data_IF_194486984966
#
_entry.id   IF_194486984966
#
_cell.length_a   1.000
_cell.length_b   1.000
_cell.length_c   1.000
_cell.angle_alpha   90.00
_cell.angle_beta   90.00
_cell.angle_gamma   90.00
#
_symmetry.space_group_name_H-M   'P 1'
#
loop_
_entity.id
_entity.type
_entity.pdbx_description
1 polymer ?
#
# COMPACT_ATOMS: atom_id res chain seq x y z
N UNK A 1 -8.76 -23.40 9.65
CA UNK A 1 -10.05 -23.99 8.77
C UNK A 1 -11.13 -21.91 8.29
N UNK A 2 -10.98 -21.35 8.94
CA UNK A 2 -11.61 -19.77 8.50
C UNK A 2 -9.96 -19.03 8.59
N UNK A 3 -9.96 -18.60 7.60
CA UNK A 3 -8.85 -17.46 6.82
C UNK A 3 -9.11 -16.03 7.80
N UNK A 4 -7.77 -15.65 8.11
CA UNK A 4 -7.79 -14.63 9.02
C UNK A 4 -8.13 -13.21 8.03
N UNK A 5 -9.73 -12.20 8.74
CA UNK A 5 -10.12 -11.50 8.27
C UNK A 5 -11.45 -11.95 6.56
N UNK A 6 -11.44 -13.27 7.01
CA UNK A 6 -12.63 -13.54 5.94
C UNK A 6 -14.35 -13.81 6.64
N UNK A 7 -15.13 -13.40 6.28
CA UNK A 7 -16.39 -13.49 6.19
C UNK A 7 -16.82 -14.99 7.06
N UNK A 8 -17.50 -14.90 7.82
CA UNK A 8 -17.79 -16.85 8.12
C UNK A 8 -18.93 -17.22 6.97
N UNK A 9 -19.32 -16.60 6.46
CA UNK A 9 -20.11 -17.36 4.59
C UNK A 9 -19.09 -17.54 4.06
N UNK A 10 -17.91 -17.04 3.31
CA UNK A 10 -16.81 -17.46 2.84
C UNK A 10 -15.89 -18.19 2.91
N UNK A 11 -15.92 -18.30 4.37
CA UNK A 11 -15.01 -18.98 4.73
C UNK A 11 -15.64 -20.92 4.56
N UNK A 12 -16.61 -21.26 5.04
CA UNK A 12 -18.09 -22.15 4.65
C UNK A 12 -17.90 -22.63 3.29
N UNK A 13 -17.66 -21.31 2.24
CA UNK A 13 -17.39 -21.87 0.46
C UNK A 13 -16.30 -22.52 0.14
N UNK A 14 -15.33 -21.54 0.78
CA UNK A 14 -13.85 -21.94 0.33
C UNK A 14 -13.25 -23.30 1.13
N UNK A 15 -13.93 -23.77 2.57
CA UNK A 15 -13.27 -24.71 3.15
C UNK A 15 -14.23 -26.04 3.30
N UNK A 16 -13.72 -27.03 2.69
CA UNK A 16 -14.54 -28.33 2.68
C UNK A 16 -14.61 -29.30 3.84
N UNK A 17 -13.61 -28.85 4.76
CA UNK A 17 -13.40 -29.16 5.96
C UNK A 17 -14.36 -28.67 6.77
N UNK A 18 -14.52 -27.31 6.88
CA UNK A 18 -15.41 -26.92 7.31
C UNK A 18 -16.58 -27.23 7.25
N UNK A 19 -17.00 -27.64 5.99
CA UNK A 19 -18.71 -28.09 4.92
C UNK A 19 -18.95 -29.86 5.79
N UNK A 20 -17.91 -30.43 6.26
CA UNK A 20 -17.82 -31.12 6.46
C UNK A 20 -18.75 -31.43 8.01
N UNK A 21 -17.82 -30.77 8.73
CA UNK A 21 -17.42 -30.81 10.03
C UNK A 21 -19.16 -29.92 10.71
N UNK A 22 -20.21 -28.98 9.64
CA UNK A 22 -20.81 -28.08 9.90
C UNK A 22 -22.20 -29.08 9.63
N UNK A 23 -21.90 -30.56 8.71
CA UNK A 23 -23.04 -31.59 8.95
C UNK A 23 -22.55 -32.64 9.53
N UNK A 24 -21.56 -32.69 9.95
CA UNK A 24 -21.58 -33.63 11.28
C UNK A 24 -21.86 -33.55 12.70
N UNK A 25 -21.54 -32.35 13.00
CA UNK A 25 -21.70 -31.73 14.32
C UNK A 25 -22.76 -30.70 14.79
N UNK A 26 -24.03 -31.15 14.81
CA UNK A 26 -25.17 -30.51 14.85
C UNK A 26 -25.10 -29.08 15.92
N UNK A 27 -24.32 -29.12 17.05
CA UNK A 27 -23.73 -28.39 17.65
C UNK A 27 -22.94 -27.29 17.43
N UNK A 28 -21.96 -27.52 16.33
CA UNK A 28 -20.47 -26.95 15.54
C UNK A 28 -22.11 -26.10 14.55
N UNK A 29 -22.70 -26.56 14.23
CA UNK A 29 -23.66 -26.13 13.07
C UNK A 29 -24.36 -25.17 13.89
N UNK A 30 -25.07 -25.06 15.18
CA UNK A 30 -25.74 -24.28 15.70
C UNK A 30 -24.96 -22.91 16.12
N UNK A 31 -23.91 -23.28 16.55
CA UNK A 31 -22.70 -22.36 17.19
C UNK A 31 -22.43 -21.42 15.79
N UNK A 32 -21.93 -22.22 14.52
CA UNK A 32 -21.80 -21.20 13.45
C UNK A 32 -23.26 -20.06 13.04
N UNK A 33 -24.41 -20.75 12.93
CA UNK A 33 -25.26 -19.71 13.00
C UNK A 33 -25.48 -19.24 14.06
N UNK A 34 -25.00 -19.06 14.81
CA UNK A 34 -25.43 -17.93 16.15
C UNK A 34 -24.42 -16.57 15.92
N UNK A 35 -22.98 -17.43 15.12
CA UNK A 35 -21.76 -16.71 15.30
C UNK A 35 -21.73 -15.75 13.65
N UNK A 36 -22.61 -16.18 13.01
CA UNK A 36 -23.19 -15.56 11.51
C UNK A 36 -23.91 -14.15 11.84
N UNK A 37 -25.00 -14.75 12.93
CA UNK A 37 -26.04 -13.70 13.68
C UNK A 37 -25.72 -12.07 13.61
N UNK A 38 -24.42 -12.41 14.71
CA UNK A 38 -23.92 -11.40 15.18
C UNK A 38 -22.23 -11.09 14.54
N UNK A 39 -22.12 -11.42 13.89
CA UNK A 39 -20.47 -11.04 12.91
C UNK A 39 -21.38 -9.64 11.88
N UNK A 40 -20.15 -8.96 12.54
CA UNK A 40 -20.29 -7.36 12.35
C UNK A 40 -20.63 -6.16 13.00
N UNK A 41 -21.36 -7.31 14.11
CA UNK A 41 -22.01 -6.35 15.21
C UNK A 41 -20.52 -5.62 15.79
N UNK A 42 -21.04 -4.19 16.37
CA UNK A 42 -19.96 -3.56 17.48
C UNK A 42 -19.63 -4.07 18.78
N UNK A 43 -18.81 -4.46 18.82
CA UNK A 43 -18.18 -4.72 20.59
C UNK A 43 -18.01 -3.94 21.55
N UNK A 44 -17.67 -2.75 21.45
CA UNK A 44 -17.36 -1.93 22.24
C UNK A 44 -16.81 -0.32 21.89
N UNK A 45 -16.93 0.36 22.39
CA UNK A 45 -15.99 1.91 21.48
C UNK A 45 -14.72 2.04 22.36
N UNK A 46 -13.47 2.15 21.57
CA UNK A 46 -12.21 2.07 21.29
C UNK A 46 -11.71 3.39 21.00
N UNK A 47 -10.06 4.02 21.29
CA UNK A 47 -9.94 4.71 20.67
C UNK A 47 -8.66 4.39 20.00
N UNK A 48 -8.78 5.86 18.68
CA UNK A 48 -8.30 5.32 17.63
C UNK A 48 -6.48 5.85 17.90
N UNK A 49 -5.61 4.98 17.76
CA UNK A 49 -4.64 4.94 17.98
C UNK A 49 -3.88 6.20 18.20
N UNK A 50 -3.93 6.54 17.07
CA UNK A 50 -3.13 7.90 16.66
C UNK A 50 -3.87 9.08 16.35
N UNK A 51 -5.30 9.02 16.53
CA UNK A 51 -6.16 9.99 15.80
C UNK A 51 -6.10 10.84 16.97
N UNK A 52 -6.58 12.21 16.05
CA UNK A 52 -6.71 13.32 16.69
C UNK A 52 -7.57 14.74 16.37
N UNK A 53 -8.74 15.14 16.96
CA UNK A 53 -9.85 15.93 16.02
C UNK A 53 -9.40 17.28 16.48
N UNK A 54 -9.50 18.01 15.72
CA UNK A 54 -9.21 19.59 15.95
C UNK A 54 -10.40 19.89 15.55
N UNK A 55 -11.10 21.26 16.38
CA UNK A 55 -12.37 22.25 15.92
C UNK A 55 -12.87 23.49 16.22
N UNK A 56 -12.63 24.15 15.69
CA UNK A 56 -12.54 25.38 15.81
C UNK A 56 -13.41 26.48 16.82
N UNK A 57 -14.01 25.74 17.27
CA UNK A 57 -14.70 25.79 18.52
C UNK A 57 -14.74 24.69 19.56
N UNK A 58 -15.82 24.23 20.59
CA UNK A 58 -15.86 23.47 21.75
C UNK A 58 -16.37 22.08 21.20
N UNK A 59 -15.79 21.00 21.07
CA UNK A 59 -15.92 19.76 20.23
C UNK A 59 -17.26 19.52 20.33
N UNK A 60 -18.08 19.28 21.50
CA UNK A 60 -19.82 19.42 21.81
C UNK A 60 -20.51 19.84 21.14
N UNK A 61 -19.71 20.95 20.11
CA UNK A 61 -21.24 21.15 19.45
C UNK A 61 -21.21 20.72 17.96
N UNK A 62 -20.39 19.73 17.85
CA UNK A 62 -20.16 19.22 16.39
C UNK A 62 -19.98 17.99 16.69
N UNK A 63 -19.84 17.05 17.92
CA UNK A 63 -20.02 15.54 18.08
C UNK A 63 -19.91 15.04 19.36
N UNK A 64 -20.39 14.56 19.80
CA UNK A 64 -20.92 13.99 21.63
C UNK A 64 -19.50 13.30 21.87
N UNK A 65 -19.31 13.54 22.88
CA UNK A 65 -17.76 12.93 23.54
C UNK A 65 -18.45 11.68 24.05
N UNK A 66 -17.24 10.98 24.48
CA UNK A 66 -17.01 9.83 25.24
C UNK A 66 -15.69 9.71 26.26
N UNK A 67 -15.92 9.32 27.48
CA UNK A 67 -14.60 8.90 27.95
C UNK A 67 -14.43 7.73 28.55
N UNK A 68 -13.11 7.33 27.98
CA UNK A 68 -12.82 6.32 27.98
C UNK A 68 -11.89 5.65 29.37
N UNK A 69 -12.18 4.43 29.53
CA UNK A 69 -11.86 3.67 31.00
C UNK A 69 -10.10 4.30 31.28
N UNK A 70 -9.44 4.40 30.68
CA UNK A 70 -8.58 5.24 30.80
C UNK A 70 -8.19 6.50 31.02
N UNK A 71 -9.16 6.96 30.89
CA UNK A 71 -10.28 8.57 31.08
C UNK A 71 -9.32 9.54 30.34
N UNK A 72 -9.63 9.14 28.95
CA UNK A 72 -9.42 9.76 28.02
C UNK A 72 -10.34 10.08 27.04
N UNK A 73 -10.21 11.29 26.44
CA UNK A 73 -11.38 12.12 25.98
C UNK A 73 -11.72 11.73 24.51
N UNK A 74 -12.52 10.80 24.15
CA UNK A 74 -12.66 10.67 22.41
C UNK A 74 -14.40 11.09 21.74
N UNK A 75 -14.52 10.98 20.70
CA UNK A 75 -15.28 11.32 20.00
C UNK A 75 -16.22 10.47 20.26
N UNK A 76 -17.56 10.49 19.77
CA UNK A 76 -18.42 8.84 19.47
C UNK A 76 -18.47 8.70 18.78
N UNK A 77 -18.76 9.52 17.28
CA UNK A 77 -18.11 9.25 16.15
C UNK A 77 -17.13 8.78 15.40
N UNK A 78 -16.84 7.65 14.99
CA UNK A 78 -15.93 7.15 13.92
C UNK A 78 -15.52 7.86 13.01
N UNK A 79 -14.18 7.67 12.81
CA UNK A 79 -13.33 8.23 11.72
C UNK A 79 -13.96 8.85 10.24
N UNK A 80 -14.84 8.17 9.75
CA UNK A 80 -15.30 8.92 8.68
C UNK A 80 -16.57 9.74 9.04
N UNK A 81 -17.35 9.45 9.77
CA UNK A 81 -18.47 10.18 10.40
C UNK A 81 -17.62 12.08 11.11
N UNK A 82 -16.47 12.12 11.76
CA UNK A 82 -15.62 12.84 12.02
C UNK A 82 -15.48 13.51 10.79
N UNK A 83 -14.72 12.95 9.49
CA UNK A 83 -14.45 13.92 8.78
C UNK A 83 -15.77 14.14 7.47
N UNK A 84 -16.77 13.39 7.59
CA UNK A 84 -18.07 13.93 6.78
C UNK A 84 -18.88 14.90 7.19
N UNK A 85 -18.44 15.51 8.77
CA UNK A 85 -19.01 16.53 9.45
C UNK A 85 -18.20 17.78 9.77
N UNK A 86 -16.96 17.81 8.32
CA UNK A 86 -15.85 18.64 8.60
C UNK A 86 -14.86 18.97 9.11
N UNK A 87 -14.87 17.85 10.43
CA UNK A 87 -14.22 18.40 11.67
C UNK A 87 -12.74 18.13 10.78
N UNK A 88 -11.33 18.50 11.53
CA UNK A 88 -10.39 18.49 10.96
C UNK A 88 -9.32 17.26 11.83
N UNK A 89 -9.03 16.36 11.14
CA UNK A 89 -8.63 15.02 12.08
C UNK A 89 -7.14 15.03 11.55
N UNK A 90 -6.51 14.67 12.52
CA UNK A 90 -4.83 14.33 12.01
C UNK A 90 -4.25 13.02 12.83
N UNK A 91 -3.69 12.41 12.16
CA UNK A 91 -2.95 11.26 12.95
C UNK A 91 -1.43 11.54 13.22
N UNK A 92 -1.67 11.05 14.73
CA UNK A 92 0.07 10.83 15.52
C UNK A 92 0.66 9.87 15.84
N UNK A 93 0.87 8.90 14.95
CA UNK A 93 1.65 7.48 14.96
C UNK A 93 3.07 8.44 15.46
N UNK A 94 3.06 6.67 16.54
CA UNK A 94 4.18 6.56 17.57
C UNK A 94 4.90 5.35 16.55
N UNK A 95 6.07 5.71 15.82
CA UNK A 95 7.09 4.91 14.86
C UNK A 95 7.87 4.63 16.07
N UNK A 96 8.16 3.26 16.30
CA UNK A 96 9.10 2.96 17.34
C UNK A 96 10.60 2.95 16.53
N UNK A 97 11.15 3.65 15.29
CA UNK A 97 12.10 3.66 14.39
C UNK A 97 12.52 4.83 14.60
N UNK A 98 11.64 5.84 14.46
CA UNK A 98 12.12 6.94 14.95
C UNK A 98 13.00 7.38 16.20
N UNK A 99 12.04 6.77 17.43
CA UNK A 99 13.01 6.39 18.53
C UNK A 99 14.14 5.38 18.06
N UNK A 100 14.19 4.82 17.88
CA UNK A 100 15.59 4.17 17.81
C UNK A 100 16.37 4.77 16.97
N UNK A 101 16.40 5.85 16.15
CA UNK A 101 17.27 6.47 15.43
C UNK A 101 17.71 7.76 16.39
N UNK A 102 16.54 8.41 16.90
CA UNK A 102 17.01 9.52 17.91
C UNK A 102 17.64 8.90 18.89
N UNK A 103 17.92 8.06 19.63
CA UNK A 103 18.50 6.99 20.41
C UNK A 103 19.78 6.81 19.94
N UNK A 104 20.04 6.29 18.51
CA UNK A 104 21.52 5.83 18.23
C UNK A 104 22.38 7.71 17.86
N UNK A 105 21.23 8.57 17.26
CA UNK A 105 22.03 9.67 17.02
C UNK A 105 22.71 10.32 18.48
N UNK A 106 22.13 10.26 19.37
CA UNK A 106 22.80 10.54 20.60
C UNK A 106 23.58 9.76 21.11
N UNK A 107 23.56 8.37 21.04
CA UNK A 107 24.55 7.80 21.59
C UNK A 107 26.19 7.90 20.23
N UNK A 108 26.52 8.52 19.43
CA UNK A 108 27.17 8.22 18.26
C UNK A 108 27.43 10.59 18.58
N UNK A 109 27.10 10.90 18.71
CA UNK A 109 27.07 11.95 19.80
C UNK A 109 28.18 12.30 20.77
N UNK A 110 27.56 11.35 21.67
CA UNK A 110 28.30 11.11 22.85
C UNK A 110 29.47 10.25 23.00
N UNK A 111 30.12 9.41 21.68
CA UNK A 111 30.49 8.46 22.08
C UNK A 111 32.00 8.64 20.72
N UNK A 112 31.40 9.79 19.62
CA UNK A 112 32.42 10.52 18.85
C UNK A 112 32.49 11.97 18.87
N UNK A 113 32.21 12.27 19.69
CA UNK A 113 31.44 13.86 19.29
C UNK A 113 30.92 14.59 17.88
N UNK A 114 30.70 13.86 17.30
CA UNK A 114 29.84 13.88 15.87
C UNK A 114 28.34 14.35 15.99
N UNK A 115 28.06 15.18 15.32
CA UNK A 115 26.17 15.53 15.15
C UNK A 115 25.91 14.76 13.97
N UNK A 116 25.11 14.11 13.53
CA UNK A 116 24.62 13.63 12.20
C UNK A 116 23.47 14.28 12.16
N UNK A 117 23.51 15.07 10.93
CA UNK A 117 22.03 15.58 10.64
C UNK A 117 21.49 14.65 9.24
N UNK A 118 20.43 14.03 9.60
CA UNK A 118 20.06 13.17 9.40
C UNK A 118 19.46 13.29 7.63
N UNK A 119 18.92 15.22 7.02
CA UNK A 119 18.49 15.39 5.82
C UNK A 119 19.66 15.74 5.05
N UNK A 120 21.16 15.60 5.85
CA UNK A 120 22.35 15.58 4.20
C UNK A 120 22.37 14.05 4.06
N UNK A 121 22.26 13.19 4.62
CA UNK A 121 22.61 11.86 4.35
C UNK A 121 22.62 11.34 3.10
N UNK A 122 23.65 11.28 2.49
CA UNK A 122 23.96 10.78 1.15
C UNK A 122 23.21 9.27 0.90
N UNK A 123 22.24 9.40 -0.27
CA UNK A 123 20.90 8.78 -0.60
C UNK A 123 22.17 7.15 -1.71
N UNK A 124 23.23 7.80 -1.87
CA UNK A 124 24.42 6.98 -2.61
C UNK A 124 25.43 6.43 -1.81
N UNK A 125 25.49 6.07 -1.24
CA UNK A 125 26.00 5.52 0.03
C UNK A 125 26.64 4.00 -0.39
N UNK A 126 27.78 3.81 -0.63
CA UNK A 126 27.94 2.09 -1.35
C UNK A 126 27.58 1.62 -0.52
N UNK A 127 28.00 1.45 0.90
CA UNK A 127 28.21 0.70 2.18
C UNK A 127 27.15 -0.08 2.20
N UNK A 128 26.09 1.11 2.52
CA UNK A 128 25.07 0.68 2.65
C UNK A 128 24.11 0.00 1.71
N UNK A 129 24.30 -0.05 0.65
CA UNK A 129 23.97 -0.49 -0.43
C UNK A 129 24.67 -1.91 -0.37
N UNK A 130 25.84 -2.49 -0.05
CA UNK A 130 26.39 -3.32 -0.08
C UNK A 130 26.07 -4.44 1.42
N UNK A 131 25.81 -3.78 2.33
CA UNK A 131 25.10 -4.51 3.41
C UNK A 131 23.82 -5.10 2.73
N UNK A 132 22.83 -3.81 2.07
CA UNK A 132 21.10 -3.93 2.46
C UNK A 132 21.23 -5.40 0.86
N UNK A 133 22.20 -5.49 0.33
CA UNK A 133 22.59 -6.85 -1.17
C UNK A 133 22.74 -8.28 -0.62
N UNK A 134 23.43 -7.75 0.49
CA UNK A 134 23.88 -9.11 1.16
C UNK A 134 22.47 -9.75 2.34
N UNK A 135 21.37 -8.74 2.34
CA UNK A 135 20.46 -9.09 2.96
C UNK A 135 20.44 -9.30 4.24
N UNK A 136 21.45 -8.36 4.80
CA UNK A 136 22.07 -8.17 6.25
C UNK A 136 20.94 -7.33 7.31
N UNK A 137 19.67 -7.39 6.98
CA UNK A 137 18.42 -6.33 7.25
C UNK A 137 17.68 -6.36 8.88
N UNK A 138 18.72 -7.19 9.03
CA UNK A 138 18.37 -7.25 11.05
C UNK A 138 18.29 -5.79 11.64
N UNK A 139 16.86 -5.48 11.90
CA UNK A 139 16.64 -4.01 12.35
C UNK A 139 16.74 -2.65 11.26
N UNK A 140 16.82 -2.85 10.18
CA UNK A 140 16.55 -2.25 9.01
C UNK A 140 15.11 -2.42 8.78
N UNK A 141 14.24 -1.01 9.22
CA UNK A 141 12.65 -0.74 8.98
C UNK A 141 12.74 -1.45 7.72
N UNK A 142 11.33 -2.01 7.37
CA UNK A 142 10.25 -2.37 6.52
C UNK A 142 11.09 -3.71 5.60
N UNK A 143 12.72 -3.77 6.18
CA UNK A 143 12.91 -4.75 5.59
C UNK A 143 13.58 -6.14 6.30
N UNK A 144 12.99 -6.46 7.06
CA UNK A 144 13.49 -7.51 7.95
C UNK A 144 13.32 -8.78 8.28
N UNK A 145 11.86 -8.80 7.44
CA UNK A 145 11.47 -10.58 7.46
C UNK A 145 11.72 -11.43 6.40
N UNK A 146 12.36 -12.68 7.07
CA UNK A 146 12.72 -13.71 5.93
C UNK A 146 12.10 -13.71 4.37
N UNK A 147 11.16 -13.70 4.09
CA UNK A 147 10.32 -12.98 2.16
C UNK A 147 11.14 -12.05 1.83
N UNK A 148 11.57 -10.87 2.53
CA UNK A 148 12.10 -9.66 2.30
C UNK A 148 13.62 -10.12 2.22
N UNK A 149 14.22 -10.59 2.78
CA UNK A 149 15.94 -10.47 2.85
C UNK A 149 15.81 -11.76 1.45
N UNK A 150 15.02 -13.06 1.49
CA UNK A 150 15.22 -13.09 0.30
C UNK A 150 15.09 -12.81 -1.29
N UNK A 151 13.86 -11.62 -1.37
CA UNK A 151 13.66 -10.55 -2.45
C UNK A 151 14.83 -9.55 -2.46
N UNK A 152 15.53 -9.06 -1.74
CA UNK A 152 16.81 -8.31 -1.75
C UNK A 152 18.02 -8.93 -2.04
N UNK A 153 18.41 -10.20 -1.61
CA UNK A 153 19.11 -11.05 -2.71
C UNK A 153 18.83 -11.28 -3.57
N UNK A 154 17.85 -11.55 -4.31
CA UNK A 154 17.12 -11.80 -5.68
C UNK A 154 17.38 -9.89 -6.16
N UNK A 155 17.14 -9.35 -6.27
CA UNK A 155 16.85 -7.76 -6.44
C UNK A 155 18.27 -7.19 -6.92
N UNK A 156 19.08 -7.32 -5.53
CA UNK A 156 20.29 -6.42 -5.21
C UNK A 156 20.79 -4.96 -5.48
N UNK A 157 19.76 -4.52 -4.43
CA UNK A 157 19.77 -3.44 -4.63
C UNK A 157 20.92 -1.67 -4.26
N UNK A 158 21.32 -1.60 -5.43
CA UNK A 158 22.31 -0.72 -5.58
C UNK A 158 21.96 0.91 -5.54
N UNK A 159 20.94 1.51 -5.20
CA UNK A 159 19.95 2.61 -5.81
C UNK A 159 18.98 2.76 -4.59
N UNK A 160 18.27 3.84 -4.43
CA UNK A 160 17.32 3.94 -3.70
C UNK A 160 16.95 3.60 -3.93
N UNK A 161 16.15 3.80 -5.46
CA UNK A 161 14.81 3.47 -6.60
C UNK A 161 14.84 2.22 -6.24
N UNK A 162 15.71 1.28 -6.14
CA UNK A 162 15.50 -0.45 -5.77
C UNK A 162 14.79 -0.67 -4.68
N UNK A 163 15.02 0.11 -3.48
CA UNK A 163 14.77 -0.18 -2.63
C UNK A 163 13.11 0.49 -2.18
N UNK A 164 12.93 1.42 -2.77
CA UNK A 164 11.21 1.75 -3.20
C UNK A 164 10.86 0.65 -4.41
N UNK A 165 11.39 0.11 -5.32
CA UNK A 165 11.16 -1.47 -5.39
C UNK A 165 10.39 -2.63 -4.72
N UNK A 166 11.26 -2.97 -4.14
CA UNK A 166 11.36 -4.20 -3.27
C UNK A 166 10.00 -3.79 -2.14
N UNK A 167 10.08 -3.02 -1.90
CA UNK A 167 9.09 -2.77 -0.76
C UNK A 167 7.30 -2.56 -1.68
N UNK A 168 7.75 -1.91 -2.93
CA UNK A 168 6.78 -2.28 -3.79
C UNK A 168 6.20 -3.92 -4.12
N UNK A 169 7.09 -4.53 -4.44
CA UNK A 169 6.97 -6.03 -4.96
C UNK A 169 6.26 -6.86 -3.86
N UNK A 170 7.18 -6.57 -2.45
CA UNK A 170 6.78 -7.45 -2.07
C UNK A 170 5.66 -7.18 -1.21
N UNK A 171 4.29 -7.34 -2.23
CA UNK A 171 2.91 -6.99 -1.88
C UNK A 171 2.15 -8.63 -2.36
N UNK A 172 0.94 -9.04 -1.72
CA UNK A 172 0.43 -9.73 -2.38
C UNK A 172 -0.37 -10.02 -4.03
N UNK A 173 -0.38 -8.93 -4.01
CA UNK A 173 -0.81 -8.65 -6.17
C UNK A 173 0.86 -8.88 -6.81
N UNK A 174 1.55 -8.11 -6.42
CA UNK A 174 2.86 -8.41 -7.18
C UNK A 174 3.35 -9.93 -7.29
N UNK A 175 3.34 -10.25 -5.80
CA UNK A 175 4.29 -11.50 -5.43
C UNK A 175 3.35 -12.96 -6.17
N UNK A 176 2.28 -12.71 -6.79
CA UNK A 176 1.39 -13.76 -7.23
C UNK A 176 1.42 -13.72 -8.75
N UNK A 177 2.22 -12.75 -8.74
CA UNK A 177 2.46 -11.91 -10.45
C UNK A 177 3.11 -12.61 -10.98
N UNK A 178 3.74 -12.53 -12.36
CA UNK A 178 4.85 -12.32 -13.16
C UNK A 178 5.93 -11.09 -13.02
N UNK A 179 5.11 -9.98 -12.56
CA UNK A 179 5.61 -8.71 -12.34
C UNK A 179 6.92 -9.11 -11.61
N UNK A 180 6.88 -9.50 -10.71
CA UNK A 180 8.45 -9.84 -9.79
C UNK A 180 9.55 -10.31 -10.51
N UNK A 181 9.01 -11.57 -11.66
CA UNK A 181 10.19 -11.62 -11.66
C UNK A 181 10.53 -11.30 -13.27
N UNK A 182 9.15 -10.84 -14.01
CA UNK A 182 9.94 -9.65 -15.33
C UNK A 182 11.13 -8.87 -15.08
N UNK A 183 10.34 -8.07 -13.08
CA UNK A 183 11.77 -6.86 -13.04
C UNK A 183 12.92 -7.50 -12.72
N UNK A 184 13.04 -8.53 -11.85
CA UNK A 184 14.35 -9.23 -11.47
C UNK A 184 14.98 -9.65 -12.64
N UNK A 185 14.73 -10.64 -14.05
CA UNK A 185 15.23 -10.28 -15.08
C UNK A 185 15.53 -9.80 -15.97
N UNK A 186 14.86 -8.78 -15.77
CA UNK A 186 15.00 -7.39 -16.78
C UNK A 186 16.65 -6.43 -16.40
N UNK A 187 16.13 -6.13 -14.88
CA UNK A 187 17.40 -5.53 -13.80
C UNK A 187 18.75 -6.50 -14.04
N UNK A 188 18.61 -7.88 -14.27
CA UNK A 188 20.44 -9.00 -14.00
C UNK A 188 20.19 -9.03 -15.81
N UNK A 189 19.86 -7.99 -16.63
CA UNK A 189 19.96 -8.37 -17.66
C UNK A 189 19.67 -9.66 -18.49
N UNK A 190 19.15 -10.62 -17.65
CA UNK A 190 18.28 -12.46 -18.49
C UNK A 190 17.47 -12.09 -19.29
N UNK A 191 16.39 -10.65 -19.49
CA UNK A 191 15.47 -10.41 -20.64
C UNK A 191 15.33 -9.17 -20.98
N UNK A 192 14.52 -8.86 -22.04
CA UNK A 192 14.70 -7.80 -22.71
C UNK A 192 13.68 -6.81 -22.08
N UNK A 193 14.53 -5.05 -21.93
CA UNK A 193 13.27 -4.49 -21.79
C UNK A 193 12.76 -4.08 -22.94
N UNK A 194 11.26 -4.30 -22.45
CA UNK A 194 9.99 -3.80 -23.69
C UNK A 194 9.40 -2.79 -23.54
N UNK A 195 9.14 -1.71 -24.25
CA UNK A 195 8.13 -1.22 -24.02
C UNK A 195 6.93 -1.12 -25.26
N UNK A 196 5.93 -1.23 -25.12
CA UNK A 196 4.51 -1.13 -25.46
C UNK A 196 4.62 -0.06 -26.62
N UNK A 197 4.94 1.45 -26.12
CA UNK A 197 5.43 2.52 -26.73
C UNK A 197 6.29 3.33 -26.64
N UNK A 198 7.48 3.87 -27.51
CA UNK A 198 8.44 4.87 -26.75
C UNK A 198 8.14 5.72 -25.99
N UNK A 199 7.15 6.49 -25.51
CA UNK A 199 7.19 7.42 -24.74
C UNK A 199 6.70 7.24 -23.33
N UNK A 200 6.45 5.39 -23.47
CA UNK A 200 6.74 4.94 -21.87
C UNK A 200 7.89 4.87 -21.40
N UNK A 201 8.98 4.79 -22.29
CA UNK A 201 10.17 4.28 -21.29
C UNK A 201 10.79 5.60 -20.74
N UNK A 202 10.54 6.73 -20.77
CA UNK A 202 10.74 8.31 -19.85
C UNK A 202 10.00 7.70 -18.31
N UNK A 203 8.92 6.95 -18.57
CA UNK A 203 7.86 7.17 -17.44
C UNK A 203 8.32 5.24 -16.73
N UNK A 204 8.57 4.06 -17.33
CA UNK A 204 9.20 3.03 -16.99
C UNK A 204 10.35 2.61 -16.65
N UNK A 205 11.88 3.38 -17.38
CA UNK A 205 12.71 3.15 -17.27
C UNK A 205 13.27 2.64 -15.79
N UNK A 206 12.72 2.97 -14.96
CA UNK A 206 13.76 3.51 -13.30
C UNK A 206 13.06 2.33 -12.89
N UNK A 207 11.97 1.26 -13.57
CA UNK A 207 11.03 -0.09 -13.05
C UNK A 207 11.57 -0.75 -14.52
N UNK A 208 12.27 -1.08 -15.15
CA UNK A 208 12.68 -1.72 -16.28
C UNK A 208 11.46 -1.75 -17.27
N UNK A 209 10.42 -1.31 -17.36
CA UNK A 209 9.19 -1.23 -18.25
C UNK A 209 8.23 -1.98 -17.97
N UNK A 210 8.38 -2.02 -16.19
CA UNK A 210 7.53 -2.60 -15.14
C UNK A 210 6.24 -1.73 -14.93
N UNK A 211 4.70 -1.84 -14.65
CA UNK A 211 4.57 -0.06 -14.09
C UNK A 211 3.79 -0.98 -12.85
N UNK A 212 4.38 -0.45 -12.00
CA UNK A 212 4.47 -0.42 -10.25
C UNK A 212 4.07 0.39 -9.93
N UNK A 213 4.21 1.83 -9.78
CA UNK A 213 3.74 2.64 -8.83
C UNK A 213 2.11 3.45 -9.56
N UNK A 214 1.61 4.00 -9.08
CA UNK A 214 0.33 4.46 -9.28
C UNK A 214 0.67 5.92 -9.99
N UNK A 215 1.82 6.50 -9.94
CA UNK A 215 2.12 7.54 -10.18
C UNK A 215 2.32 7.51 -11.84
N UNK A 216 2.74 6.27 -12.05
CA UNK A 216 3.17 5.91 -13.14
C UNK A 216 2.07 5.43 -14.07
N UNK A 217 0.67 4.71 -13.78
CA UNK A 217 -0.22 4.50 -14.54
C UNK A 217 -0.73 6.10 -14.99
N UNK A 218 -0.79 7.59 -13.93
CA UNK A 218 -1.15 8.80 -13.77
C UNK A 218 -0.11 9.55 -15.03
N UNK A 219 0.64 9.21 -15.17
CA UNK A 219 1.61 9.92 -16.12
C UNK A 219 1.48 9.40 -17.66
N UNK A 220 1.36 8.03 -17.65
CA UNK A 220 1.24 7.13 -18.88
C UNK A 220 -0.20 7.87 -19.52
N UNK A 221 -1.27 7.32 -18.77
CA UNK A 221 -2.86 8.61 -19.22
C UNK A 221 -2.57 9.97 -19.56
N UNK A 222 -1.29 10.68 -19.11
CA UNK A 222 -1.37 12.25 -19.26
C UNK A 222 -0.63 12.39 -20.55
N UNK A 223 0.42 11.27 -20.60
CA UNK A 223 1.81 11.91 -21.99
C UNK A 223 0.37 11.12 -23.38
N UNK A 224 -0.13 9.62 -23.25
CA UNK A 224 -0.66 8.96 -24.25
C UNK A 224 -1.81 9.85 -24.21
N UNK A 225 -2.54 10.15 -23.65
CA UNK A 225 -4.19 10.10 -23.92
C UNK A 225 -4.59 11.41 -23.54
N UNK A 226 -3.92 12.43 -23.38
CA UNK A 226 -4.14 13.78 -22.72
C UNK A 226 -4.63 14.22 -21.38
N UNK A 227 -4.55 12.96 -20.66
CA UNK A 227 -5.57 13.43 -19.43
C UNK A 227 -4.96 14.71 -18.61
N UNK A 228 -5.34 15.34 -18.27
CA UNK A 228 -5.28 16.14 -16.78
C UNK A 228 -4.68 15.32 -15.38
N UNK A 229 -4.07 16.05 -15.04
CA UNK A 229 -3.40 14.70 -13.51
C UNK A 229 -5.03 14.59 -12.54
N UNK A 230 -5.92 15.09 -12.48
CA UNK A 230 -7.40 15.53 -12.16
C UNK A 230 -8.08 13.70 -12.74
N UNK A 231 -7.78 13.55 -14.12
CA UNK A 231 -8.26 12.55 -14.72
C UNK A 231 -8.16 11.67 -14.51
N UNK A 232 -6.67 11.32 -14.51
CA UNK A 232 -5.61 10.51 -14.64
C UNK A 232 -5.69 10.07 -13.15
N UNK A 233 -5.82 10.47 -11.80
CA UNK A 233 -6.63 10.28 -10.44
C UNK A 233 -7.80 9.21 -10.87
N UNK A 234 -8.66 10.29 -11.80
CA UNK A 234 -10.28 8.92 -11.54
C UNK A 234 -9.87 7.69 -12.08
N UNK A 235 -9.14 8.06 -12.78
CA UNK A 235 -8.90 6.49 -13.78
C UNK A 235 -8.60 5.88 -12.96
N UNK A 236 -6.87 5.70 -12.24
CA UNK A 236 -6.34 5.54 -11.11
C UNK A 236 -7.58 4.76 -10.13
N UNK A 237 -8.50 5.87 -9.82
CA UNK A 237 -9.15 5.11 -8.45
C UNK A 237 -9.87 3.76 -8.97
N UNK A 238 -10.49 4.30 -10.47
CA UNK A 238 -11.62 3.13 -10.95
C UNK A 238 -11.06 1.80 -11.16
N UNK A 239 -9.73 1.65 -11.43
CA UNK A 239 -8.95 0.71 -11.63
C UNK A 239 -8.66 -0.11 -10.07
N UNK A 240 -8.13 0.61 -9.57
CA UNK A 240 -8.10 0.23 -7.99
C UNK A 240 -9.53 -0.17 -6.73
N UNK A 241 -10.88 0.02 -7.67
CA UNK A 241 -12.29 -0.22 -7.29
C UNK A 241 -12.93 -1.50 -8.13
N UNK A 242 -12.01 -1.29 -8.99
CA UNK A 242 -12.48 -2.34 -10.15
C UNK A 242 -14.26 -1.60 -10.47
N UNK A 243 -14.45 -0.94 -11.05
CA UNK A 243 -15.45 -0.01 -11.08
C UNK A 243 -16.12 -0.39 -12.41
N UNK A 244 -16.60 -1.18 -13.17
CA UNK A 244 -16.41 -1.63 -14.30
C UNK A 244 -16.90 -0.36 -15.66
N UNK A 245 -18.35 0.32 -14.61
CA UNK A 245 -18.78 1.54 -15.94
C UNK A 245 -17.42 2.87 -15.65
N UNK A 246 -17.17 2.79 -14.80
CA UNK A 246 -16.31 4.29 -14.80
C UNK A 246 -14.99 3.32 -15.73
N UNK A 247 -14.64 2.31 -16.01
CA UNK A 247 -13.54 1.90 -16.36
C UNK A 247 -13.90 2.13 -17.70
N UNK A 248 -14.71 1.92 -18.18
CA UNK A 248 -15.33 1.42 -20.09
C UNK A 248 -15.78 3.07 -19.95
N UNK A 249 -15.95 4.60 -19.33
CA UNK A 249 -15.63 5.13 -19.17
C UNK A 249 -14.58 6.32 -19.62
N UNK A 250 -13.73 5.56 -19.49
CA UNK A 250 -12.07 5.86 -19.13
C UNK A 250 -11.50 5.52 -19.83
N UNK A 251 -12.05 4.26 -20.32
CA UNK A 251 -11.16 3.64 -21.70
C UNK A 251 -11.36 4.13 -22.84
N UNK A 252 -12.71 4.58 -23.07
CA UNK A 252 -13.15 4.91 -24.63
C UNK A 252 -12.35 6.58 -24.70
N UNK A 253 -12.63 7.53 -23.20
CA UNK A 253 -11.63 8.50 -23.03
C UNK A 253 -10.13 8.21 -23.52
N UNK A 254 -9.42 7.41 -22.99
CA UNK A 254 -8.22 7.03 -23.07
C UNK A 254 -7.76 6.61 -24.82
N UNK A 255 -8.47 5.98 -25.37
CA UNK A 255 -8.24 5.75 -26.93
C UNK A 255 -8.69 6.54 -27.69
N UNK A 256 -10.04 7.53 -27.33
CA UNK A 256 -9.69 9.57 -28.07
C UNK A 256 -8.46 10.60 -28.14
N UNK A 257 -8.15 9.91 -26.82
CA UNK A 257 -7.12 10.87 -26.53
C UNK A 257 -5.85 10.58 -27.06
N UNK A 258 -5.38 8.95 -27.16
CA UNK A 258 -4.46 8.18 -27.70
C UNK A 258 -4.32 8.40 -29.43
N UNK A 259 -5.96 8.63 -30.13
CA UNK A 259 -5.73 8.49 -31.28
C UNK A 259 -5.19 10.03 -31.90
N UNK A 260 -5.74 11.47 -30.64
CA UNK A 260 -5.16 12.61 -31.01
C UNK A 260 -3.39 12.85 -30.82
N UNK A 261 -3.05 11.93 -30.02
CA UNK A 261 -1.41 11.68 -30.05
C UNK A 261 -0.81 11.26 -30.89
N UNK A 262 -1.82 10.59 -31.92
CA UNK A 262 -1.02 9.75 -33.31
C UNK A 262 -1.15 7.83 -32.74
N UNK A 263 -1.51 7.32 -31.71
CA UNK A 263 -1.54 6.16 -31.17
C UNK A 263 -2.85 5.57 -32.09
N UNK A 264 -2.74 4.34 -32.54
CA UNK A 264 -3.28 3.56 -32.98
C UNK A 264 -4.21 2.91 -32.22
N UNK A 265 -5.68 2.82 -32.07
CA UNK A 265 -6.59 2.35 -31.14
C UNK A 265 -5.86 0.75 -30.87
N UNK A 266 -6.02 0.30 -31.77
CA UNK A 266 -5.61 -1.18 -31.19
C UNK A 266 -4.08 -1.57 -30.43
N UNK A 267 -3.09 -0.28 -30.54
CA UNK A 267 -2.08 -0.18 -29.53
C UNK A 267 -2.66 0.83 -28.53
N UNK A 268 -3.71 1.79 -28.16
CA UNK A 268 -3.75 2.33 -27.54
C UNK A 268 -4.99 1.43 -26.51
N UNK A 269 -5.80 0.19 -27.26
CA UNK A 269 -6.59 0.05 -25.91
C UNK A 269 -5.04 -1.82 -25.61
N UNK A 270 -4.20 -1.57 -25.87
CA UNK A 270 -3.37 -3.50 -25.28
C UNK A 270 -2.82 -1.75 -24.68
N UNK A 271 -1.87 -0.98 -24.62
CA UNK A 271 -1.47 -0.12 -23.19
C UNK A 271 -2.34 -0.46 -21.85
#
# INVERSE_FOLDING_TARGET
LIPFNTELKTAIEESSELKEILKEDGKIKTLFEIAQSIEGFTRHASTHAAGVVIAPDKLTYYTPLYRTNKNEITTQYEMHSIEAIGLLKMDFLGLKTLNVIGDALEIIKKNKGKEVDLDRISLEDKKAYELLSQAETLGIFQVESRGMQDLIKKIHPERFEDLIVVLSLYRPGPLHSRMMDSFIDRKQGRSKIEYLHPQLEPILKETYGVILYQEQVMRIANILADFSLGEADILRRAMGKKIPRLMDEQKDKFIEGAKKKGISPSLATRI
#
